data_IF_971834282675
#
_entry.id   IF_971834282675
#
_cell.length_a   1.000
_cell.length_b   1.000
_cell.length_c   1.000
_cell.angle_alpha   90.00
_cell.angle_beta   90.00
_cell.angle_gamma   90.00
#
_symmetry.space_group_name_H-M   'P 1'
#
loop_
_entity.id
_entity.type
_entity.pdbx_description
1 polymer ?
#
# COMPACT_ATOMS: atom_id res chain seq x y z
N UNK A 1 5.02 -11.74 12.09
CA UNK A 1 5.99 -11.28 11.10
C UNK A 1 6.69 -10.07 11.34
N UNK A 2 7.90 -10.43 11.71
CA UNK A 2 8.94 -9.46 12.43
C UNK A 2 8.97 -8.04 12.17
N UNK A 3 8.68 -7.88 10.70
CA UNK A 3 8.66 -6.57 10.12
C UNK A 3 7.49 -5.64 10.76
N UNK A 4 6.64 -6.57 11.15
CA UNK A 4 4.70 -5.62 11.68
C UNK A 4 4.98 -5.87 12.84
N UNK A 5 5.97 -6.59 14.31
CA UNK A 5 6.12 -6.38 15.33
C UNK A 5 7.11 -5.05 15.52
N UNK A 6 7.95 -4.64 14.64
CA UNK A 6 9.48 -4.02 14.97
C UNK A 6 8.53 -2.19 14.74
N UNK A 7 7.42 -2.20 13.69
CA UNK A 7 6.44 -1.57 13.18
C UNK A 7 5.87 -0.71 14.78
N UNK A 8 6.39 0.13 14.73
CA UNK A 8 4.94 1.28 16.34
C UNK A 8 3.72 1.28 15.51
N UNK A 9 3.50 0.38 15.10
CA UNK A 9 1.49 0.74 14.96
C UNK A 9 0.22 0.19 15.30
N UNK A 10 -0.57 0.38 15.70
CA UNK A 10 -1.99 0.33 16.27
C UNK A 10 -3.36 0.71 16.23
N UNK A 11 -3.88 0.70 16.53
CA UNK A 11 -5.52 0.96 16.25
C UNK A 11 -6.10 2.01 15.24
N UNK A 12 -5.08 3.65 15.17
CA UNK A 12 -5.66 4.32 14.51
C UNK A 12 -4.69 4.70 13.44
N UNK A 13 -3.92 3.49 13.01
CA UNK A 13 -3.12 3.39 11.38
C UNK A 13 -3.99 2.32 10.95
N UNK A 14 -4.02 2.49 9.53
CA UNK A 14 -4.05 1.87 8.25
C UNK A 14 -3.21 1.75 7.18
N UNK A 15 -2.97 0.05 7.42
CA UNK A 15 -2.26 -0.75 6.23
C UNK A 15 -2.36 -0.64 4.80
N UNK A 16 -1.85 -0.40 4.15
CA UNK A 16 -1.97 -0.62 3.15
C UNK A 16 -1.14 -1.27 2.14
N UNK A 17 -1.69 -2.49 1.78
CA UNK A 17 -0.74 -4.48 1.55
C UNK A 17 -0.81 -4.37 0.09
N UNK A 18 -0.20 -3.51 -1.16
CA UNK A 18 -0.09 -4.04 -2.28
C UNK A 18 0.54 -5.27 -2.61
N UNK A 19 -0.02 -6.07 -3.43
CA UNK A 19 0.00 -7.44 -3.74
C UNK A 19 -0.98 -7.96 -5.06
N UNK A 20 -0.33 -8.44 -6.08
CA UNK A 20 -1.43 -8.87 -7.18
C UNK A 20 -2.25 -9.75 -6.73
N UNK A 21 -1.45 -11.15 -6.62
CA UNK A 21 -2.10 -12.34 -6.12
C UNK A 21 -2.45 -12.20 -4.83
N UNK A 22 -1.64 -11.48 -4.03
CA UNK A 22 -1.85 -11.64 -2.78
C UNK A 22 -1.41 -12.99 -1.83
N UNK A 23 -1.27 -13.78 -2.60
CA UNK A 23 -0.84 -15.91 -2.19
C UNK A 23 -0.08 -15.59 -0.90
N UNK A 24 1.09 -14.85 -1.09
CA UNK A 24 2.37 -15.48 -0.75
C UNK A 24 2.20 -15.12 0.86
N UNK A 25 2.91 -15.97 1.78
CA UNK A 25 2.86 -15.87 3.57
C UNK A 25 3.09 -14.37 3.60
N UNK A 26 4.24 -13.80 3.19
CA UNK A 26 4.61 -12.56 3.78
C UNK A 26 3.60 -11.35 3.56
N UNK A 27 2.73 -11.47 2.80
CA UNK A 27 1.21 -10.30 2.85
C UNK A 27 0.51 -10.42 3.72
N UNK A 28 0.10 -12.16 3.76
CA UNK A 28 -0.40 -12.57 4.54
C UNK A 28 -0.22 -12.44 5.85
N UNK A 29 0.62 -12.58 6.43
CA UNK A 29 1.21 -12.83 7.64
C UNK A 29 1.71 -11.08 8.28
N UNK A 30 1.97 -10.22 7.28
CA UNK A 30 1.75 -9.30 7.90
C UNK A 30 0.28 -8.51 7.84
N UNK A 31 -0.40 -8.56 7.12
CA UNK A 31 -2.16 -8.18 7.42
C UNK A 31 -2.74 -9.05 8.55
N UNK A 32 -2.42 -10.64 9.10
CA UNK A 32 -3.04 -11.02 10.15
C UNK A 32 -2.18 -10.08 11.42
N UNK A 33 -0.97 -9.76 10.97
CA UNK A 33 -0.24 -9.02 12.44
C UNK A 33 -0.71 -7.47 12.73
N UNK A 34 -0.61 -6.75 11.54
CA UNK A 34 -1.08 -5.03 11.75
C UNK A 34 -2.81 -5.58 12.29
N UNK A 35 -3.82 -6.08 12.24
CA UNK A 35 -4.85 -6.52 12.85
C UNK A 35 -5.13 -6.64 13.87
N UNK A 36 -3.88 -7.79 14.23
CA UNK A 36 -3.33 -7.99 15.62
C UNK A 36 -3.28 -6.83 16.33
N UNK A 37 -2.28 -6.27 16.40
CA UNK A 37 -2.46 -5.15 16.93
C UNK A 37 -3.23 -3.54 17.06
N UNK A 38 -4.31 -3.98 15.96
CA UNK A 38 -5.46 -2.98 16.18
C UNK A 38 -5.16 -2.25 14.76
N UNK A 39 -4.59 -2.31 14.09
CA UNK A 39 -4.56 -1.25 12.85
C UNK A 39 -5.41 -1.85 11.69
N UNK A 40 -6.08 -1.06 10.84
CA UNK A 40 -7.13 -1.43 9.60
C UNK A 40 -6.13 -1.89 8.29
N UNK A 41 -6.47 -2.72 7.81
CA UNK A 41 -5.71 -3.26 7.06
C UNK A 41 -6.17 -3.49 5.53
N UNK A 42 -5.50 -2.48 4.13
CA UNK A 42 -6.55 -2.52 3.16
C UNK A 42 -5.43 -2.94 2.46
N UNK A 43 -6.18 -4.45 1.64
CA UNK A 43 -5.04 -5.00 0.58
C UNK A 43 -5.61 -4.52 -1.04
N UNK A 44 -4.65 -3.78 -1.78
CA UNK A 44 -4.60 -3.60 -3.00
C UNK A 44 -4.09 -4.88 -3.91
N UNK A 45 -5.04 -5.11 -4.81
CA UNK A 45 -4.62 -6.56 -5.17
C UNK A 45 -5.08 -6.58 -6.69
N UNK A 46 -5.12 -7.98 -7.38
CA UNK A 46 -5.76 -7.87 -8.52
C UNK A 46 -6.70 -9.15 -8.33
N UNK A 47 -8.18 -8.56 -8.01
CA UNK A 47 -8.91 -9.49 -7.68
C UNK A 47 -9.45 -11.01 -9.17
N UNK A 48 -8.89 -10.38 -10.30
CA UNK A 48 -9.16 -11.98 -10.83
C UNK A 48 -8.18 -12.89 -10.91
N UNK A 49 -6.89 -12.32 -10.46
CA UNK A 49 -5.24 -13.32 -10.52
C UNK A 49 -5.81 -14.14 -9.11
N UNK A 50 -5.64 -12.69 -7.76
CA UNK A 50 -6.00 -13.40 -6.55
C UNK A 50 -6.96 -14.58 -6.30
N UNK A 51 -7.79 -14.27 -7.05
CA UNK A 51 -9.02 -15.78 -6.80
C UNK A 51 -8.73 -16.90 -7.43
N UNK A 52 -7.96 -16.42 -8.72
CA UNK A 52 -7.73 -17.89 -9.68
C UNK A 52 -6.24 -18.34 -8.89
N UNK A 53 -5.79 -18.32 -7.63
CA UNK A 53 -4.43 -18.72 -7.53
C UNK A 53 -4.71 -19.58 -5.99
N UNK A 54 -3.89 -20.33 -5.91
CA UNK A 54 -4.15 -21.28 -3.95
C UNK A 54 -2.96 -20.51 -3.52
N UNK A 55 -3.50 -20.20 -2.52
CA UNK A 55 -3.03 -19.97 -1.13
C UNK A 55 -1.56 -20.63 -0.98
N UNK A 56 -0.22 -19.66 -0.42
CA UNK A 56 0.71 -19.98 -0.02
C UNK A 56 1.07 -19.89 1.53
N UNK A 57 0.26 -19.54 2.06
CA UNK A 57 0.13 -19.03 3.72
C UNK A 57 -0.47 -20.58 4.51
N UNK A 58 0.38 -20.67 5.85
CA UNK A 58 -0.03 -21.83 6.17
C UNK A 58 -1.40 -22.06 6.62
N UNK A 59 -2.52 -20.73 6.37
CA UNK A 59 -3.70 -21.05 7.28
C UNK A 59 -4.49 -20.95 5.75
N UNK A 60 -4.00 -21.15 4.71
CA UNK A 60 -4.87 -21.60 3.24
C UNK A 60 -5.20 -20.02 2.74
N UNK A 61 -5.73 -18.79 3.56
CA UNK A 61 -6.15 -17.49 3.24
C UNK A 61 -4.75 -16.75 2.67
N UNK A 62 -5.70 -15.71 2.23
CA UNK A 62 -5.26 -14.84 0.92
C UNK A 62 -5.04 -13.19 1.40
N UNK A 63 -4.35 -12.35 1.36
CA UNK A 63 -4.42 -11.69 1.31
C UNK A 63 -5.79 -10.58 1.43
N UNK A 64 -6.47 -10.73 0.35
CA UNK A 64 -8.35 -10.30 0.45
C UNK A 64 -9.25 -10.84 1.54
N UNK A 65 -8.98 -12.23 1.87
CA UNK A 65 -9.61 -12.46 3.06
C UNK A 65 -9.19 -12.37 4.33
N UNK A 66 -8.11 -11.39 4.28
CA UNK A 66 -7.72 -10.98 5.90
C UNK A 66 -7.77 -9.76 6.05
N UNK A 67 -7.82 -9.13 5.09
CA UNK A 67 -8.17 -7.75 4.80
C UNK A 67 -9.09 -7.03 5.45
N UNK A 68 -9.32 -5.95 5.89
CA UNK A 68 -10.80 -5.42 6.26
C UNK A 68 -11.34 -4.56 4.83
N UNK A 69 -10.81 -3.88 4.15
CA UNK A 69 -10.87 -3.42 2.84
C UNK A 69 -10.30 -3.94 1.91
N UNK A 70 -11.33 -4.26 0.46
CA UNK A 70 -10.07 -4.70 -0.54
C UNK A 70 -10.09 -3.30 -1.97
N UNK A 71 -9.30 -3.17 -2.50
CA UNK A 71 -9.11 -2.51 -3.71
C UNK A 71 -8.33 -3.32 -5.01
N UNK A 72 -9.64 -3.70 -6.03
CA UNK A 72 -9.32 -4.41 -6.88
C UNK A 72 -8.67 -3.36 -8.21
N UNK A 73 -7.85 -3.81 -8.04
CA UNK A 73 -6.82 -2.64 -9.47
C UNK A 73 -6.90 -3.14 -11.05
N UNK A 74 -7.83 -3.95 -11.01
CA UNK A 74 -8.77 -3.98 -12.43
C UNK A 74 -7.77 -4.46 -13.59
N UNK A 75 -6.40 -4.63 -13.26
CA UNK A 75 -5.00 -4.79 -14.23
C UNK A 75 -5.03 -6.51 -15.03
N UNK A 76 -4.71 -6.40 -15.77
CA UNK A 76 -4.64 -7.75 -16.24
C UNK A 76 -4.40 -8.95 -16.14
N UNK A 77 -4.93 -10.41 -16.15
CA UNK A 77 -4.93 -11.12 -15.28
C UNK A 77 -2.64 -11.89 -15.58
N UNK A 78 -2.67 -12.32 -14.87
CA UNK A 78 -1.03 -12.41 -14.53
C UNK A 78 -0.06 -10.78 -14.57
N UNK A 79 -0.94 -9.89 -14.54
CA UNK A 79 0.02 -8.96 -14.54
C UNK A 79 0.48 -8.31 -15.88
N UNK A 80 1.15 -8.91 -16.54
CA UNK A 80 2.10 -8.28 -17.64
C UNK A 80 0.72 -8.36 -18.52
N UNK A 81 0.89 -7.02 -19.57
CA UNK A 81 -0.06 -6.91 -20.36
C UNK A 81 -0.07 -6.82 -22.06
N UNK A 82 1.56 -6.50 -22.38
CA UNK A 82 2.01 -6.57 -24.00
C UNK A 82 2.62 -7.61 -24.44
N UNK A 83 2.26 -8.68 -25.04
CA UNK A 83 2.18 -9.91 -25.79
C UNK A 83 3.64 -9.04 -27.19
N UNK A 84 4.85 -8.99 -27.10
CA UNK A 84 6.13 -9.62 -28.54
C UNK A 84 6.41 -10.28 -29.33
N UNK A 85 6.28 -10.09 -30.27
CA UNK A 85 6.59 -11.14 -30.97
C UNK A 85 7.78 -12.14 -30.93
N UNK A 86 8.29 -13.16 -30.49
CA UNK A 86 9.81 -13.84 -30.40
C UNK A 86 9.92 -14.17 -28.70
N UNK A 87 8.46 -13.39 -27.69
CA UNK A 87 9.10 -13.32 -26.46
C UNK A 87 7.90 -14.66 -25.75
N UNK A 88 8.45 -15.31 -25.14
CA UNK A 88 7.30 -16.22 -24.57
C UNK A 88 6.52 -15.82 -23.72
N UNK A 89 6.84 -14.92 -22.82
CA UNK A 89 6.05 -14.06 -21.77
C UNK A 89 5.55 -12.63 -21.99
N UNK A 90 4.42 -12.15 -21.44
CA UNK A 90 4.03 -10.86 -22.03
C UNK A 90 5.18 -9.81 -20.75
N UNK A 91 5.10 -8.40 -21.22
CA UNK A 91 6.24 -7.76 -20.70
C UNK A 91 4.80 -6.77 -20.32
N UNK A 92 5.18 -5.89 -19.57
CA UNK A 92 4.60 -4.44 -19.00
C UNK A 92 3.97 -4.88 -18.08
N UNK A 93 3.80 -4.73 -16.91
CA UNK A 93 3.24 -5.03 -15.61
C UNK A 93 2.22 -4.01 -14.95
N UNK A 94 0.83 -3.97 -15.21
CA UNK A 94 -0.23 -3.04 -15.05
C UNK A 94 -0.10 -2.66 -13.52
N UNK A 95 0.22 -3.64 -12.62
CA UNK A 95 0.28 -3.49 -10.93
C UNK A 95 0.77 -2.15 -10.86
N UNK A 96 2.22 -1.89 -11.20
CA UNK A 96 3.10 -0.84 -10.90
C UNK A 96 2.37 0.36 -11.23
N UNK A 97 1.79 0.47 -12.09
CA UNK A 97 1.19 2.04 -12.84
C UNK A 97 -0.29 2.04 -12.35
N UNK A 98 -0.75 1.13 -12.54
CA UNK A 98 -2.50 1.15 -11.65
C UNK A 98 -2.19 1.67 -10.14
N UNK A 99 -1.29 0.35 -9.06
CA UNK A 99 -0.91 0.73 -8.23
C UNK A 99 -0.75 1.88 -7.40
N UNK A 100 0.06 2.76 -8.25
CA UNK A 100 0.71 3.75 -7.96
C UNK A 100 -0.12 4.87 -8.29
N UNK A 101 -1.46 5.40 -9.24
CA UNK A 101 -2.16 5.94 -9.29
C UNK A 101 -3.11 5.65 -8.53
N UNK A 102 -3.49 4.73 -7.80
CA UNK A 102 -4.74 4.58 -6.90
C UNK A 102 -4.24 4.91 -5.55
N UNK A 103 -3.02 4.65 -5.13
CA UNK A 103 -2.49 5.07 -4.27
C UNK A 103 -2.05 6.53 -4.05
N UNK A 104 -2.10 7.68 -5.28
CA UNK A 104 -1.79 8.95 -5.77
C UNK A 104 -3.14 9.17 -5.36
N UNK A 105 -3.96 8.89 -6.16
CA UNK A 105 -5.61 9.07 -5.43
C UNK A 105 -6.14 9.21 -3.88
N UNK A 106 -5.81 8.20 -3.25
CA UNK A 106 -6.08 7.89 -2.02
C UNK A 106 -5.50 9.26 -1.07
N UNK A 107 -3.98 9.39 -1.40
CA UNK A 107 -3.38 10.27 -0.39
C UNK A 107 -3.88 11.88 -0.58
N UNK A 108 -4.09 11.97 -2.21
CA UNK A 108 -4.08 13.15 -2.59
C UNK A 108 -5.92 13.35 -1.70
N UNK A 109 -6.75 12.85 -1.96
CA UNK A 109 -8.32 12.77 -1.12
C UNK A 109 -8.35 12.90 0.23
N UNK A 110 -7.22 12.00 0.77
CA UNK A 110 -7.10 12.44 2.42
C UNK A 110 -6.35 13.55 2.99
N UNK A 111 -5.69 13.99 2.37
CA UNK A 111 -5.18 15.72 2.29
C UNK A 111 -6.10 16.31 2.17
N UNK A 112 -6.97 16.51 1.22
CA UNK A 112 -8.21 17.36 0.68
C UNK A 112 -9.19 17.07 2.11
N UNK A 113 -9.32 16.12 2.54
CA UNK A 113 -10.33 15.99 3.57
C UNK A 113 -9.67 16.06 4.95
N UNK A 114 -8.53 15.96 5.31
CA UNK A 114 -7.83 16.90 6.78
C UNK A 114 -7.87 18.01 6.57
N UNK A 115 -7.34 18.13 5.39
CA UNK A 115 -7.91 20.20 5.13
C UNK A 115 -9.26 20.63 5.55
N UNK A 116 -10.08 19.90 5.00
CA UNK A 116 -11.71 20.31 5.08
C UNK A 116 -12.03 20.17 6.55
N UNK A 117 -11.64 19.13 7.08
CA UNK A 117 -11.64 19.03 8.50
C UNK A 117 -11.17 20.43 9.41
N UNK A 118 -10.28 21.36 8.80
CA UNK A 118 -9.60 22.55 9.74
C UNK A 118 -8.05 22.06 10.41
N UNK A 119 -7.57 20.63 9.72
CA UNK A 119 -6.43 20.45 10.24
C UNK A 119 -5.48 20.31 9.18
N UNK A 120 -4.43 20.75 9.01
CA UNK A 120 -2.75 20.40 9.01
C UNK A 120 -2.59 19.16 8.28
N UNK A 121 -2.25 19.08 7.53
CA UNK A 121 -2.04 17.76 6.69
C UNK A 121 -0.48 17.69 6.75
N UNK A 122 0.82 16.61 6.53
CA UNK A 122 2.00 16.40 6.54
C UNK A 122 2.21 16.02 5.63
N UNK A 123 2.27 16.96 4.43
CA UNK A 123 3.12 17.07 2.89
C UNK A 123 4.47 17.37 2.96
N UNK A 124 5.42 16.78 2.07
CA UNK A 124 6.47 17.13 2.01
C UNK A 124 6.81 17.87 0.53
N UNK A 125 7.23 18.78 0.56
CA UNK A 125 7.58 19.95 -0.48
C UNK A 125 8.85 18.94 -1.43
N UNK A 126 9.16 18.88 -2.83
CA UNK A 126 10.39 18.52 -3.19
C UNK A 126 11.61 19.43 -2.88
N UNK A 127 12.58 18.79 -2.46
CA UNK A 127 13.89 19.53 -2.30
C UNK A 127 14.48 19.93 -3.43
N UNK A 128 14.10 19.54 -4.50
CA UNK A 128 14.32 20.29 -5.88
C UNK A 128 13.79 22.04 -5.87
N UNK A 129 12.43 22.11 -5.06
CA UNK A 129 11.93 23.26 -4.88
C UNK A 129 11.99 24.47 -3.87
N UNK A 130 12.37 25.78 -4.53
CA UNK A 130 12.77 26.65 -3.65
C UNK A 130 12.31 27.02 -2.49
N UNK A 131 13.26 26.70 -1.28
CA UNK A 131 12.72 26.69 0.28
C UNK A 131 12.06 25.08 0.67
N UNK A 132 12.59 24.08 -0.29
CA UNK A 132 11.91 22.90 -0.16
C UNK A 132 12.42 22.79 1.24
N UNK A 133 13.75 22.19 1.57
CA UNK A 133 14.78 21.74 2.35
C UNK A 133 14.20 22.04 3.70
N UNK A 134 14.20 23.86 3.79
CA UNK A 134 13.24 24.16 5.18
C UNK A 134 12.19 23.87 5.83
N UNK A 135 11.41 23.80 4.41
CA UNK A 135 9.87 22.94 5.03
C UNK A 135 10.10 21.75 5.47
N UNK A 136 10.79 21.19 4.62
CA UNK A 136 10.54 19.75 5.33
C UNK A 136 11.29 19.52 6.14
N UNK A 137 12.35 20.03 6.83
CA UNK A 137 12.59 20.38 8.03
C UNK A 137 11.80 20.74 9.26
N UNK A 138 10.83 21.52 8.82
CA UNK A 138 9.95 22.39 10.20
C UNK A 138 9.27 21.18 9.96
N UNK A 139 8.58 20.78 8.55
CA UNK A 139 7.41 19.71 8.88
C UNK A 139 7.78 18.00 9.44
N UNK A 140 9.16 17.77 9.02
CA UNK A 140 10.17 16.39 10.19
C UNK A 140 10.15 17.29 11.77
N UNK A 141 10.21 18.22 12.14
CA UNK A 141 10.29 18.50 13.49
C UNK A 141 9.01 18.72 13.96
N UNK A 142 7.46 19.01 13.54
CA UNK A 142 6.42 18.89 13.65
C UNK A 142 6.21 17.63 13.84
N UNK A 143 6.30 16.72 12.81
CA UNK A 143 5.63 15.27 13.12
C UNK A 143 6.66 14.19 13.92
N UNK A 144 7.79 14.78 14.07
CA UNK A 144 8.62 13.72 14.76
C UNK A 144 8.17 12.58 15.56
N UNK A 145 7.57 12.74 16.23
CA UNK A 145 6.80 11.41 17.09
C UNK A 145 6.15 10.39 16.61
N UNK A 146 5.80 10.82 15.15
CA UNK A 146 5.18 10.67 14.10
C UNK A 146 5.82 9.54 13.36
N UNK A 147 7.10 9.94 13.18
CA UNK A 147 7.62 9.46 11.80
C UNK A 147 9.00 8.68 11.97
N UNK A 148 8.84 7.21 12.33
CA UNK A 148 9.62 6.56 13.35
C UNK A 148 10.68 5.69 12.32
N UNK A 149 10.49 5.99 10.92
CA UNK A 149 11.56 5.36 10.31
C UNK A 149 12.61 6.31 9.15
N UNK A 150 12.82 7.63 10.22
CA UNK A 150 14.10 8.46 9.84
C UNK A 150 14.71 9.13 11.02
#
# INVERSE_FOLDING_TARGET
CLLMDMTPIGKDDVIIIHSVSGRNAVSVDAAIRAREKGARVIALTNMETSAAVESRHKSGKKLYEVADLVLDNCGCRGDAALPLPGVPAKMGPTSTVIGAAVLNAIMCRTVELIMAAGQDAPVFMSANTDGGDEYNKNMLKKYADHIFYM
#
